data_IF_097118976058
#
_entry.id   IF_097118976058
#
_cell.length_a   1.000
_cell.length_b   1.000
_cell.length_c   1.000
_cell.angle_alpha   90.00
_cell.angle_beta   90.00
_cell.angle_gamma   90.00
#
_symmetry.space_group_name_H-M   'P 1'
#
loop_
_entity.id
_entity.type
_entity.pdbx_description
1 polymer ?
#
# COMPACT_ATOMS: atom_id res chain seq x y z
N UNK A 1 -14.54 -14.48 -13.72
CA UNK A 1 -13.90 -15.47 -12.88
C UNK A 1 -12.90 -16.17 -13.74
N UNK A 2 -12.90 -17.12 -14.87
CA UNK A 2 -11.81 -17.79 -15.42
C UNK A 2 -10.70 -16.80 -15.60
N UNK A 3 -10.63 -15.74 -15.71
CA UNK A 3 -9.18 -14.24 -15.76
C UNK A 3 -8.97 -14.84 -14.81
N UNK A 4 -9.19 -14.34 -13.61
CA UNK A 4 -8.78 -13.74 -12.56
C UNK A 4 -7.88 -15.49 -11.99
N UNK A 5 -8.83 -16.78 -11.96
CA UNK A 5 -8.15 -18.00 -11.88
C UNK A 5 -7.08 -18.20 -12.60
N UNK A 6 -7.36 -17.94 -14.10
CA UNK A 6 -6.07 -17.88 -14.75
C UNK A 6 -4.77 -16.92 -14.09
N UNK A 7 -4.73 -15.65 -13.94
CA UNK A 7 -3.98 -15.08 -13.38
C UNK A 7 -3.10 -15.29 -12.15
N UNK A 8 -4.59 -16.21 -11.11
CA UNK A 8 -3.48 -16.65 -9.75
C UNK A 8 -2.71 -17.94 -9.84
N UNK A 9 -3.28 -18.71 -11.00
CA UNK A 9 -2.87 -19.95 -11.58
C UNK A 9 -0.97 -19.77 -12.59
N UNK A 10 -1.24 -18.44 -12.84
CA UNK A 10 -0.35 -18.10 -13.73
C UNK A 10 0.94 -17.28 -12.42
N UNK A 11 0.34 -16.93 -11.93
CA UNK A 11 1.59 -16.25 -10.78
C UNK A 11 1.90 -17.35 -9.69
N UNK A 12 0.99 -18.49 -9.96
CA UNK A 12 1.58 -19.69 -9.24
C UNK A 12 2.47 -20.68 -9.70
N UNK A 13 2.71 -20.37 -10.69
CA UNK A 13 3.74 -21.37 -11.42
C UNK A 13 4.98 -20.79 -12.02
N UNK A 14 5.16 -19.83 -11.32
CA UNK A 14 6.79 -19.06 -11.53
C UNK A 14 7.25 -19.63 -10.05
N UNK A 15 8.14 -21.36 -10.45
CA UNK A 15 8.52 -21.77 -9.16
C UNK A 15 9.80 -20.65 -9.08
N UNK A 16 10.15 -20.42 -7.72
CA UNK A 16 11.58 -20.02 -7.14
C UNK A 16 12.84 -20.80 -7.61
N UNK A 17 13.51 -20.27 -8.15
CA UNK A 17 15.19 -21.25 -8.21
C UNK A 17 15.70 -21.04 -6.71
N UNK A 18 15.77 -22.58 -6.23
CA UNK A 18 16.61 -22.96 -5.04
C UNK A 18 17.24 -22.33 -4.66
N UNK A 19 17.85 -21.34 -4.45
CA UNK A 19 19.28 -21.22 -3.58
C UNK A 19 19.16 -19.63 -2.69
N UNK A 20 18.92 -20.01 -1.54
CA UNK A 20 19.37 -18.94 -0.22
C UNK A 20 18.22 -19.15 1.15
N UNK A 21 18.35 -20.28 1.78
CA UNK A 21 17.98 -20.47 2.58
C UNK A 21 17.87 -19.82 4.44
N UNK A 22 18.02 -18.49 4.13
CA UNK A 22 18.11 -17.59 5.34
C UNK A 22 17.39 -16.63 5.49
N UNK A 23 16.25 -16.45 4.99
CA UNK A 23 15.19 -15.34 5.85
C UNK A 23 13.97 -15.38 5.44
N UNK A 24 13.17 -16.70 5.08
CA UNK A 24 11.99 -16.91 4.94
C UNK A 24 10.70 -16.96 5.38
N UNK A 25 11.04 -16.93 6.63
CA UNK A 25 10.33 -16.82 7.52
C UNK A 25 9.31 -15.05 7.28
N UNK A 26 10.27 -13.99 7.98
CA UNK A 26 9.71 -12.80 7.60
C UNK A 26 9.52 -12.46 6.08
N UNK A 27 10.02 -12.79 5.36
CA UNK A 27 9.62 -12.71 3.83
C UNK A 27 8.42 -13.42 3.52
N UNK A 28 8.00 -14.54 3.84
CA UNK A 28 6.52 -14.75 4.05
C UNK A 28 5.47 -14.68 4.90
N UNK A 29 5.96 -13.80 5.87
CA UNK A 29 4.67 -13.01 6.48
C UNK A 29 4.77 -11.92 6.20
N UNK A 30 5.59 -11.31 5.33
CA UNK A 30 5.66 -10.06 4.91
C UNK A 30 5.07 -10.21 3.52
N UNK A 31 4.71 -10.79 2.89
CA UNK A 31 3.97 -11.55 1.38
C UNK A 31 2.53 -11.84 1.97
N UNK A 32 2.51 -12.77 2.84
CA UNK A 32 0.98 -13.00 3.56
C UNK A 32 0.59 -11.46 4.20
N UNK A 33 1.12 -11.08 4.86
CA UNK A 33 0.40 -9.43 4.97
C UNK A 33 0.39 -7.88 4.24
N UNK A 34 1.08 -8.67 2.88
CA UNK A 34 0.69 -7.52 1.64
C UNK A 34 -0.41 -8.54 0.51
N UNK A 35 -0.64 -9.85 0.76
CA UNK A 35 -1.45 -10.29 -0.22
C UNK A 35 -2.88 -10.71 0.58
N UNK A 36 -2.53 -10.09 2.10
CA UNK A 36 -3.93 -9.67 2.70
C UNK A 36 -4.44 -8.32 2.99
N UNK A 37 -3.41 -7.00 2.60
CA UNK A 37 -3.33 -6.28 2.27
C UNK A 37 -4.12 -6.30 0.65
N UNK A 38 -3.72 -6.41 -0.26
CA UNK A 38 -3.92 -6.74 -1.84
C UNK A 38 -5.29 -7.46 -2.01
N UNK A 39 -5.62 -8.30 -0.82
CA UNK A 39 -7.01 -8.48 -1.10
C UNK A 39 -8.04 -7.84 -0.31
N UNK A 40 -7.57 -7.06 0.75
CA UNK A 40 -9.00 -6.10 1.55
C UNK A 40 -8.80 -5.00 0.47
N UNK A 41 -8.15 -4.63 -0.37
CA UNK A 41 -7.76 -3.09 -1.11
C UNK A 41 -8.17 -3.05 -2.92
N UNK A 42 -8.23 -4.53 -2.75
CA UNK A 42 -8.67 -4.42 -4.36
C UNK A 42 -9.86 -4.40 -4.57
N UNK A 43 -10.40 -4.83 -4.02
CA UNK A 43 -12.05 -4.96 -4.52
C UNK A 43 -12.57 -3.43 -4.66
N UNK A 44 -13.20 -3.79 -5.56
CA UNK A 44 -14.22 -2.19 -5.94
C UNK A 44 -15.83 -2.60 -6.16
N UNK A 45 -16.44 -2.56 -5.05
CA UNK A 45 -18.01 -2.80 -5.37
C UNK A 45 -18.79 -1.85 -6.06
N UNK A 46 -19.59 -2.09 -7.03
CA UNK A 46 -20.02 -1.73 -8.15
C UNK A 46 -21.65 -2.47 -8.53
N UNK A 47 -22.56 -1.34 -7.50
CA UNK A 47 -23.92 -1.46 -7.44
C UNK A 47 -24.68 -1.25 -8.97
N UNK A 48 -25.90 -1.72 -9.41
CA UNK A 48 -26.50 -1.96 -10.61
C UNK A 48 -25.76 -2.65 -11.87
N UNK A 49 -24.82 -2.93 -11.61
CA UNK A 49 -24.04 -2.89 -13.53
C UNK A 49 -24.21 -5.11 -12.82
N UNK A 50 -24.35 -5.56 -14.35
CA UNK A 50 -24.35 -6.72 -14.68
C UNK A 50 -23.08 -7.69 -14.14
N UNK A 51 -23.06 -8.82 -13.45
CA UNK A 51 -22.02 -9.54 -13.18
C UNK A 51 -21.10 -9.79 -14.11
N UNK A 52 -21.02 -9.57 -15.43
CA UNK A 52 -20.23 -9.45 -16.82
C UNK A 52 -19.38 -8.48 -16.31
N UNK A 53 -19.56 -7.58 -15.57
CA UNK A 53 -18.77 -6.06 -15.71
C UNK A 53 -17.45 -6.58 -15.33
N UNK A 54 -17.75 -7.47 -14.45
CA UNK A 54 -16.85 -7.63 -13.15
C UNK A 54 -15.31 -8.16 -13.57
N UNK A 55 -14.20 -7.51 -13.54
CA UNK A 55 -13.14 -7.22 -13.97
C UNK A 55 -11.63 -7.18 -13.21
N UNK A 56 -10.53 -7.57 -13.54
CA UNK A 56 -9.48 -7.28 -13.29
C UNK A 56 -8.48 -6.00 -13.78
N UNK A 57 -8.19 -4.92 -12.93
CA UNK A 57 -7.68 -3.91 -13.71
C UNK A 57 -6.11 -4.05 -13.24
N UNK A 58 -4.64 -4.16 -13.52
CA UNK A 58 -3.61 -3.94 -13.23
C UNK A 58 -3.60 -2.43 -12.66
N UNK A 59 -2.97 -2.60 -11.68
CA UNK A 59 -2.50 -1.39 -10.51
C UNK A 59 -3.18 -1.29 -9.64
N UNK A 60 -3.56 -0.58 -8.84
CA UNK A 60 -4.17 0.16 -7.72
C UNK A 60 -5.45 0.93 -8.14
N UNK A 61 -6.39 0.85 -7.52
CA UNK A 61 -7.43 2.04 -7.64
C UNK A 61 -7.24 2.91 -6.08
N UNK A 62 -7.27 3.96 -6.24
CA UNK A 62 -7.39 4.44 -4.65
C UNK A 62 -8.83 5.23 -4.57
N UNK A 63 -9.66 4.88 -3.98
CA UNK A 63 -11.37 5.49 -3.62
C UNK A 63 -11.45 6.95 -3.52
N UNK A 64 -10.58 7.91 -3.83
CA UNK A 64 -10.54 9.42 -4.44
C UNK A 64 -10.45 9.74 -5.74
N UNK A 65 -11.07 10.52 -5.61
CA UNK A 65 -10.73 12.25 -7.34
C UNK A 65 -9.57 12.71 -6.88
N UNK A 66 -8.74 13.18 -7.88
CA UNK A 66 -7.89 14.61 -8.02
C UNK A 66 -8.33 15.91 -7.30
N UNK A 67 -7.87 16.15 -6.38
CA UNK A 67 -8.25 17.46 -5.90
C UNK A 67 -7.34 18.42 -6.52
N UNK A 68 -6.78 18.16 -7.29
CA UNK A 68 -5.98 19.21 -8.36
C UNK A 68 -5.00 18.30 -9.25
N UNK A 69 -6.04 18.29 -10.19
CA UNK A 69 -4.91 17.50 -11.82
C UNK A 69 -4.78 18.14 -12.76
N UNK A 70 -3.40 18.17 -12.94
CA UNK A 70 -2.95 18.21 -14.21
C UNK A 70 -2.58 17.03 -14.94
N UNK A 71 -3.26 17.20 -16.16
CA UNK A 71 -3.07 15.96 -17.34
C UNK A 71 -1.89 16.10 -17.48
N UNK A 72 -0.75 14.45 -17.76
CA UNK A 72 0.46 14.04 -17.99
C UNK A 72 0.14 14.24 -19.79
N UNK A 73 1.57 14.52 -20.26
CA UNK A 73 2.26 14.07 -21.12
C UNK A 73 2.22 12.76 -21.47
N UNK A 74 1.39 12.05 -22.38
CA UNK A 74 1.27 10.35 -22.87
C UNK A 74 3.63 10.24 -22.49
N UNK A 75 4.02 8.93 -22.51
CA UNK A 75 4.88 8.57 -22.71
C UNK A 75 6.33 8.40 -21.19
N UNK A 76 5.88 9.58 -19.92
CA UNK A 76 6.88 9.90 -19.10
C UNK A 76 6.24 8.78 -17.72
N UNK A 77 7.50 8.16 -17.53
CA UNK A 77 7.32 8.11 -16.13
C UNK A 77 6.72 8.90 -14.92
N UNK A 78 5.66 8.39 -14.13
CA UNK A 78 5.23 9.35 -13.15
C UNK A 78 5.99 9.32 -11.74
N UNK A 79 6.63 10.40 -11.37
CA UNK A 79 7.30 10.51 -9.99
C UNK A 79 6.03 10.41 -9.25
N UNK A 80 5.96 9.87 -7.86
CA UNK A 80 4.88 10.31 -6.74
C UNK A 80 5.18 10.39 -5.38
N UNK A 81 4.72 11.05 -4.53
CA UNK A 81 5.20 11.10 -3.46
C UNK A 81 4.02 11.23 -2.21
N UNK A 82 4.25 10.45 -1.25
CA UNK A 82 2.91 9.86 0.04
C UNK A 82 3.36 10.93 1.18
N UNK A 83 2.56 11.82 1.27
CA UNK A 83 2.33 12.66 2.79
C UNK A 83 1.27 11.77 3.88
N UNK A 84 1.58 11.50 4.70
CA UNK A 84 0.85 11.74 5.98
C UNK A 84 0.53 12.47 6.73
N UNK A 85 0.85 14.04 6.28
CA UNK A 85 0.97 15.17 7.45
C UNK A 85 0.36 16.26 6.01
N UNK A 86 0.42 17.33 7.10
CA UNK A 86 -0.09 18.56 6.05
C UNK A 86 1.26 19.12 5.43
N UNK A 87 1.63 19.84 3.97
CA UNK A 87 2.34 20.47 2.88
C UNK A 87 2.76 21.54 3.80
N UNK A 88 1.52 22.16 4.33
CA UNK A 88 2.31 23.37 5.33
C UNK A 88 2.59 23.50 6.20
N UNK A 89 3.68 23.78 6.88
CA UNK A 89 4.18 23.81 8.13
C UNK A 89 3.13 23.57 9.10
N UNK A 90 3.06 22.88 9.91
CA UNK A 90 1.98 23.25 11.28
C UNK A 90 2.93 24.13 12.16
N UNK A 91 2.83 25.10 12.40
CA UNK A 91 3.27 26.05 13.47
C UNK A 91 2.73 26.07 14.59
N UNK A 92 1.61 25.34 15.14
CA UNK A 92 0.55 25.52 16.75
C UNK A 92 -0.01 24.17 16.36
N UNK A 93 0.82 23.66 17.85
CA UNK A 93 -0.35 22.39 18.29
C UNK A 93 -1.93 23.39 18.47
N UNK A 94 -2.75 22.41 18.64
CA UNK A 94 -4.31 22.57 19.52
C UNK A 94 -3.87 22.96 20.21
N UNK A 95 -4.33 23.79 21.54
CA UNK A 95 -3.71 24.91 22.36
C UNK A 95 -2.48 25.49 22.73
N UNK A 96 -1.77 26.14 21.17
CA UNK A 96 -0.69 26.36 21.40
C UNK A 96 -1.32 28.07 21.15
N UNK A 97 -0.83 29.35 21.05
CA UNK A 97 -1.14 30.51 21.13
C UNK A 97 -0.29 31.48 20.38
N UNK A 98 -0.46 31.71 19.19
CA UNK A 98 0.74 32.55 18.13
C UNK A 98 0.20 33.70 19.25
N UNK A 99 1.60 34.45 19.75
CA UNK A 99 1.83 35.60 20.44
C UNK A 99 2.24 36.54 19.61
N UNK A 100 1.35 37.31 18.98
CA UNK A 100 2.08 38.14 18.02
C UNK A 100 2.52 39.73 19.14
N UNK A 101 3.87 39.83 19.05
CA UNK A 101 4.34 41.28 20.23
C UNK A 101 3.66 42.58 19.17
N UNK A 102 3.11 43.14 20.32
CA UNK A 102 2.39 44.61 19.67
C UNK A 102 3.40 45.41 19.64
N UNK A 103 4.34 46.21 19.14
CA UNK A 103 4.66 47.69 19.07
C UNK A 103 3.83 48.40 18.37
N UNK A 104 4.03 49.96 18.90
CA UNK A 104 2.79 51.15 18.43
C UNK A 104 2.48 51.19 17.26
N UNK A 105 3.50 50.47 16.22
CA UNK A 105 2.82 50.59 14.82
C UNK A 105 3.05 49.06 13.71
N UNK A 106 3.43 48.08 14.47
CA UNK A 106 3.58 46.75 13.57
C UNK A 106 2.26 45.86 13.60
N UNK A 107 1.61 45.53 14.20
CA UNK A 107 0.53 44.26 14.18
C UNK A 107 -0.10 43.68 12.42
N UNK A 108 -0.15 44.56 11.94
CA UNK A 108 -0.25 44.21 10.40
C UNK A 108 1.19 43.52 9.93
N UNK A 109 2.41 44.13 10.18
CA UNK A 109 3.66 43.87 9.92
C UNK A 109 4.20 42.39 10.22
N UNK A 110 3.76 42.17 11.11
CA UNK A 110 3.90 40.74 12.05
C UNK A 110 3.14 39.57 10.89
N UNK A 111 2.20 40.00 10.78
CA UNK A 111 0.93 39.23 10.39
C UNK A 111 1.42 38.71 9.22
N UNK A 112 1.85 39.80 8.03
CA UNK A 112 2.59 39.87 6.95
C UNK A 112 3.47 39.13 6.71
N UNK A 113 4.78 39.52 7.28
CA UNK A 113 5.94 38.67 7.42
C UNK A 113 5.75 37.36 7.74
N UNK A 114 4.66 37.10 8.46
CA UNK A 114 4.30 35.32 9.02
C UNK A 114 3.67 34.50 7.39
N UNK A 115 2.83 34.88 7.04
CA UNK A 115 2.39 34.65 5.81
C UNK A 115 2.81 34.86 4.82
N UNK A 116 3.75 35.63 4.41
CA UNK A 116 5.01 35.52 3.38
C UNK A 116 6.23 34.98 3.70
N UNK A 117 6.49 34.31 4.96
CA UNK A 117 7.22 33.45 5.55
C UNK A 117 6.33 31.71 5.32
N UNK A 118 5.29 31.95 5.46
CA UNK A 118 4.79 30.49 5.30
C UNK A 118 4.18 29.98 3.52
N UNK A 119 3.64 31.07 3.27
CA UNK A 119 4.04 30.86 1.48
C UNK A 119 5.44 30.69 0.98
N UNK A 120 6.45 31.59 1.12
CA UNK A 120 7.85 30.62 0.82
C UNK A 120 8.39 29.69 1.80
N UNK A 121 7.87 29.37 2.31
CA UNK A 121 8.45 27.83 3.18
C UNK A 121 7.60 27.13 2.03
N UNK A 122 6.13 26.81 1.62
CA UNK A 122 5.44 26.46 0.30
C UNK A 122 5.56 26.06 -0.32
N UNK A 123 6.52 27.26 -1.13
CA UNK A 123 7.31 27.39 -2.51
C UNK A 123 8.21 26.86 -2.50
N UNK A 124 9.28 26.12 -1.15
CA UNK A 124 10.91 25.87 -0.98
C UNK A 124 10.31 24.24 -1.61
N UNK A 125 9.69 24.00 -0.71
CA UNK A 125 9.02 22.53 -0.69
C UNK A 125 8.45 22.01 -1.80
N UNK A 126 8.00 22.87 -2.79
CA UNK A 126 7.25 22.67 -4.05
C UNK A 126 8.34 22.68 -5.01
N UNK A 127 9.33 24.09 -4.70
CA UNK A 127 10.32 23.48 -5.85
C UNK A 127 11.56 22.38 -5.41
N UNK A 128 11.38 21.99 -3.98
CA UNK A 128 12.15 20.50 -4.16
C UNK A 128 11.93 19.57 -4.35
N UNK A 129 10.49 19.21 -4.37
CA UNK A 129 9.40 18.41 -4.96
C UNK A 129 9.59 18.22 -6.56
N UNK A 130 9.84 19.89 -7.38
CA UNK A 130 10.04 19.55 -8.51
C UNK A 130 11.28 18.87 -8.89
N UNK A 131 12.61 19.57 -8.12
CA UNK A 131 13.67 19.47 -8.24
C UNK A 131 13.79 17.93 -8.21
N UNK A 132 13.16 17.01 -7.84
CA UNK A 132 12.63 15.53 -7.49
C UNK A 132 12.04 15.12 -9.03
N UNK A 133 11.99 15.54 -9.86
CA UNK A 133 10.55 15.47 -11.00
C UNK A 133 9.00 15.02 -10.69
N UNK A 134 9.19 15.17 -9.08
CA UNK A 134 7.47 15.00 -8.57
C UNK A 134 6.42 15.26 -9.38
N UNK A 135 5.71 14.47 -9.85
CA UNK A 135 4.52 15.08 -10.59
C UNK A 135 2.87 14.79 -9.79
N UNK A 136 2.77 13.95 -8.99
CA UNK A 136 1.59 13.24 -7.89
C UNK A 136 2.21 13.29 -7.09
N UNK A 137 1.36 14.43 -5.87
CA UNK A 137 1.62 14.34 -4.54
C UNK A 137 -0.01 13.20 -3.81
N UNK A 138 0.34 12.60 -3.45
CA UNK A 138 -0.39 11.59 -2.39
C UNK A 138 -0.72 12.09 -0.84
N UNK A 139 -1.81 12.02 -0.33
CA UNK A 139 -1.93 12.77 1.44
C UNK A 139 -3.02 12.22 1.73
N UNK A 140 -2.48 11.68 3.40
CA UNK A 140 -3.81 11.13 3.75
C UNK A 140 -4.52 12.32 4.18
N UNK A 141 -4.06 13.63 4.41
CA UNK A 141 -5.23 14.49 4.99
C UNK A 141 -5.64 15.27 3.35
N UNK A 142 -6.39 16.48 4.09
CA UNK A 142 -7.11 17.69 2.87
C UNK A 142 -5.95 18.56 3.44
N UNK A 143 -5.30 18.87 1.78
CA UNK A 143 -4.68 19.87 1.99
C UNK A 143 -4.96 21.05 1.79
N UNK A 144 -4.04 22.40 2.05
CA UNK A 144 -5.12 24.04 2.05
C UNK A 144 -5.13 24.38 0.45
N UNK A 145 -5.79 25.26 0.09
CA UNK A 145 -6.18 25.67 -0.63
C UNK A 145 -4.90 26.10 -1.67
N UNK A 146 -3.58 27.18 -0.64
CA UNK A 146 -2.63 26.86 -1.22
C UNK A 146 -1.47 25.85 -2.06
N UNK A 147 -1.67 25.08 -0.96
CA UNK A 147 -0.91 23.76 -1.41
C UNK A 147 -1.21 23.09 -2.76
N UNK A 148 -2.92 23.79 -3.02
CA UNK A 148 -3.53 22.94 -4.26
C UNK A 148 -2.76 23.99 -5.54
N UNK A 149 -3.10 25.48 -5.09
CA UNK A 149 -2.54 26.39 -6.68
C UNK A 149 -1.31 26.23 -6.94
N UNK A 150 -0.41 26.06 -5.31
CA UNK A 150 1.08 25.88 -6.14
C UNK A 150 1.85 24.46 -6.67
N UNK A 151 0.76 23.57 -6.36
CA UNK A 151 0.92 22.12 -7.22
C UNK A 151 0.58 22.34 -8.38
N UNK A 152 -0.52 23.23 -8.81
CA UNK A 152 -1.14 23.13 -10.25
C UNK A 152 -0.06 24.41 -11.12
N UNK A 153 0.70 24.87 -10.71
CA UNK A 153 0.94 25.96 -11.12
C UNK A 153 2.36 25.26 -10.93
N UNK A 154 2.72 24.38 -10.38
CA UNK A 154 4.12 23.16 -10.40
C UNK A 154 3.72 22.11 -11.45
N UNK A 155 2.68 21.85 -12.14
CA UNK A 155 2.35 20.47 -13.03
C UNK A 155 2.34 19.78 -12.19
N UNK A 156 1.69 19.93 -10.91
CA UNK A 156 1.94 18.47 -10.18
C UNK A 156 -0.06 18.31 -9.87
N UNK A 157 -0.04 17.31 -9.97
CA UNK A 157 -1.51 16.71 -9.70
C UNK A 157 -1.91 16.19 -7.97
N UNK A 158 -2.69 16.46 -7.28
CA UNK A 158 -2.82 16.14 -5.98
C UNK A 158 -3.81 15.46 -5.61
N UNK A 159 -3.48 14.09 -5.24
CA UNK A 159 -4.72 13.65 -4.26
C UNK A 159 -4.75 13.33 -2.71
N UNK A 160 -5.79 13.80 -2.51
CA UNK A 160 -6.08 14.21 -0.55
C UNK A 160 -7.08 13.04 -0.21
N UNK A 161 -7.38 13.03 1.21
CA UNK A 161 -8.09 12.60 2.18
C UNK A 161 -7.86 11.00 1.69
N UNK A 162 -6.85 10.73 1.53
CA UNK A 162 -6.59 9.00 0.68
C UNK A 162 -6.51 8.29 2.67
N UNK A 163 -7.21 7.14 2.26
CA UNK A 163 -7.17 6.34 3.50
C UNK A 163 -5.84 5.48 4.11
N UNK A 164 -5.50 5.45 5.03
CA UNK A 164 -3.73 5.38 6.15
C UNK A 164 -3.63 3.77 5.27
N UNK A 165 -4.92 2.93 5.02
CA UNK A 165 -4.67 1.48 4.48
C UNK A 165 -4.37 1.44 3.16
N UNK A 166 -4.72 2.21 2.50
CA UNK A 166 -4.31 2.80 0.99
C UNK A 166 -3.06 3.01 0.70
N UNK A 167 -2.87 4.24 1.16
CA UNK A 167 -1.61 4.35 1.89
C UNK A 167 -0.44 3.52 2.09
N UNK A 168 -0.75 2.68 2.92
CA UNK A 168 0.32 1.92 3.26
C UNK A 168 0.66 0.80 2.40
N UNK A 169 -0.57 0.30 1.39
CA UNK A 169 -0.88 -0.42 0.18
C UNK A 169 0.63 0.25 -0.76
N UNK A 170 0.06 1.46 -1.35
CA UNK A 170 1.29 2.22 -2.06
C UNK A 170 2.44 2.15 -1.69
N UNK A 171 2.77 2.72 -1.09
CA UNK A 171 4.14 2.43 0.23
C UNK A 171 4.66 1.17 -0.01
N UNK A 172 4.09 0.00 0.38
CA UNK A 172 4.39 -1.74 -0.31
C UNK A 172 4.49 -1.99 -0.94
N UNK A 173 3.44 -1.33 -2.26
CA UNK A 173 3.85 -1.57 -3.86
C UNK A 173 5.42 -0.47 -4.36
N UNK A 174 4.89 0.38 -4.32
CA UNK A 174 6.12 1.48 -4.81
C UNK A 174 7.57 0.99 -3.66
N UNK A 175 7.44 0.57 -2.53
CA UNK A 175 8.88 0.61 -2.14
C UNK A 175 9.43 1.68 -1.07
N UNK A 176 8.31 2.92 -1.12
CA UNK A 176 8.69 4.25 -0.46
C UNK A 176 8.19 4.31 0.84
N UNK A 177 8.62 5.16 1.44
CA UNK A 177 8.62 5.35 2.82
C UNK A 177 7.42 6.97 2.39
N UNK A 178 6.55 6.73 3.44
CA UNK A 178 5.70 7.94 3.05
C UNK A 178 6.50 9.06 4.04
N UNK A 179 6.16 10.24 3.49
CA UNK A 179 6.76 11.57 4.00
C UNK A 179 6.09 11.82 5.37
N UNK A 180 6.88 11.99 6.58
CA UNK A 180 6.49 12.51 7.67
C UNK A 180 6.71 14.14 8.15
N UNK A 181 7.95 14.65 7.58
CA UNK A 181 8.50 16.10 7.64
C UNK A 181 8.83 16.32 6.26
N UNK A 182 8.04 17.39 5.49
CA UNK A 182 7.95 18.15 4.20
C UNK A 182 9.52 18.51 3.79
N UNK A 183 10.31 18.48 5.20
CA UNK A 183 11.44 19.40 5.00
C UNK A 183 12.97 18.38 4.68
N UNK A 184 12.21 16.90 5.10
CA UNK A 184 13.17 16.32 4.50
C UNK A 184 13.27 14.82 3.39
N UNK A 185 12.56 15.42 2.50
CA UNK A 185 12.11 15.16 1.35
C UNK A 185 13.11 14.65 0.86
N UNK A 186 13.35 13.37 0.53
CA UNK A 186 14.65 13.04 0.01
C UNK A 186 14.14 12.10 -1.39
N UNK A 187 15.28 11.26 -2.85
CA UNK A 187 15.07 10.77 -3.49
C UNK A 187 14.19 9.33 -2.90
N UNK A 188 14.62 8.34 -1.88
CA UNK A 188 14.07 7.20 -1.03
C UNK A 188 12.37 7.45 -0.81
N UNK A 189 12.20 8.86 -1.27
CA UNK A 189 10.10 8.96 -0.81
C UNK A 189 9.63 9.02 -2.10
N UNK A 190 10.26 9.02 -3.13
CA UNK A 190 10.17 9.22 -4.69
C UNK A 190 9.35 7.96 -5.10
N UNK A 191 7.94 7.58 -5.19
CA UNK A 191 7.91 6.41 -6.15
C UNK A 191 8.09 6.11 -7.53
N UNK A 192 8.50 5.67 -8.62
CA UNK A 192 8.33 5.48 -9.89
C UNK A 192 7.11 5.04 -10.29
N UNK A 193 6.18 5.30 -11.23
CA UNK A 193 5.43 4.69 -11.37
C UNK A 193 4.68 4.85 -12.98
N UNK A 194 4.08 3.52 -13.78
CA UNK A 194 4.15 3.54 -15.12
C UNK A 194 2.61 4.87 -15.53
N UNK A 195 1.58 4.91 -14.51
CA UNK A 195 1.01 6.10 -14.55
C UNK A 195 0.08 6.01 -13.62
N UNK A 196 -0.38 7.33 -13.59
CA UNK A 196 -1.43 7.82 -12.52
C UNK A 196 -2.19 8.56 -12.97
N UNK A 197 -3.60 8.26 -13.14
CA UNK A 197 -4.91 9.04 -14.12
C UNK A 197 -6.04 8.84 -13.11
N UNK A 198 -7.06 9.59 -13.51
CA UNK A 198 -8.77 9.19 -13.06
C UNK A 198 -9.11 8.15 -14.15
N UNK A 199 -9.48 7.51 -13.50
CA UNK A 199 -10.62 6.12 -13.95
C UNK A 199 -12.05 6.12 -13.16
N UNK A 200 -12.83 6.48 -13.91
CA UNK A 200 -14.17 6.20 -14.10
C UNK A 200 -15.14 4.14 -13.83
N UNK A 201 -15.51 4.31 -12.73
CA UNK A 201 -15.94 3.00 -12.67
C UNK A 201 -17.28 3.04 -11.89
N UNK A 202 -18.35 2.72 -12.61
CA UNK A 202 -19.78 3.49 -12.57
C UNK A 202 -19.92 5.00 -12.65
N UNK A 203 -20.60 5.65 -11.42
CA UNK A 203 -21.08 6.74 -11.20
C UNK A 203 -19.91 7.33 -10.39
N UNK A 204 -18.78 6.99 -9.81
CA UNK A 204 -17.95 7.54 -9.25
C UNK A 204 -16.28 7.46 -9.77
N UNK A 205 -15.48 8.33 -10.01
CA UNK A 205 -14.15 8.86 -10.36
C UNK A 205 -13.03 8.67 -9.04
N UNK A 206 -12.15 7.62 -9.48
CA UNK A 206 -10.79 6.92 -8.63
C UNK A 206 -9.92 7.48 -9.60
N UNK A 207 -8.59 6.97 -8.76
CA UNK A 207 -7.63 7.29 -8.64
C UNK A 207 -6.75 6.11 -9.32
N UNK A 208 -6.03 5.71 -10.68
CA UNK A 208 -5.70 4.38 -10.73
C UNK A 208 -4.42 4.47 -10.81
N UNK A 209 -3.53 3.63 -10.36
CA UNK A 209 -1.93 3.78 -9.77
C UNK A 209 -1.47 2.38 -10.70
N UNK A 210 -0.83 3.06 -11.28
CA UNK A 210 0.42 1.50 -11.95
C UNK A 210 1.37 1.62 -11.41
N UNK A 211 2.33 0.71 -10.87
CA UNK A 211 3.76 0.75 -10.90
C UNK A 211 4.95 0.47 -11.52
N UNK A 212 6.13 0.80 -11.28
CA UNK A 212 6.71 0.39 -12.22
C UNK A 212 7.59 -1.19 -12.36
N UNK A 213 7.51 -1.85 -12.93
CA UNK A 213 8.36 -3.07 -12.71
C UNK A 213 9.65 -2.77 -12.71
N UNK A 214 10.56 -2.73 -11.95
CA UNK A 214 12.30 -3.00 -11.60
C UNK A 214 12.48 -4.48 -11.48
N UNK A 215 13.56 -4.48 -12.16
CA UNK A 215 13.82 -6.05 -12.17
C UNK A 215 14.46 -7.00 -10.97
N UNK A 216 14.60 -6.02 -10.01
CA UNK A 216 15.01 -6.58 -8.29
C UNK A 216 14.30 -6.91 -7.82
N UNK A 217 12.75 -6.52 -7.72
CA UNK A 217 11.56 -7.25 -7.06
C UNK A 217 11.29 -8.20 -7.93
N UNK A 218 10.59 -9.08 -6.74
CA UNK A 218 9.84 -10.37 -7.29
C UNK A 218 8.38 -9.82 -8.09
N UNK A 219 8.49 -10.38 -9.43
CA UNK A 219 7.90 -10.13 -10.51
C UNK A 219 5.84 -10.02 -9.56
N UNK A 220 5.42 -9.46 -8.27
CA UNK A 220 3.61 -9.61 -8.66
C UNK A 220 3.68 -8.01 -9.31
N UNK A 221 2.73 -8.29 -10.17
CA UNK A 221 2.04 -7.01 -11.10
C UNK A 221 0.63 -6.88 -10.21
N UNK A 222 0.85 -5.79 -9.00
CA UNK A 222 -0.42 -5.62 -8.13
C UNK A 222 -1.82 -5.18 -9.02
N UNK A 223 -2.80 -5.90 -8.60
CA UNK A 223 -4.13 -5.58 -9.58
C UNK A 223 -5.29 -5.66 -8.11
N UNK A 224 -6.22 -4.89 -8.79
CA UNK A 224 -7.43 -4.52 -8.46
C UNK A 224 -8.92 -5.05 -9.15
N UNK A 225 -9.48 -5.83 -8.18
CA UNK A 225 -10.62 -6.64 -8.58
C UNK A 225 -11.97 -5.87 -8.76
N UNK A 226 -12.80 -5.49 -9.52
CA UNK A 226 -13.83 -4.90 -9.24
C UNK A 226 -14.93 -5.67 -9.61
N UNK A 227 -16.02 -5.74 -8.80
CA UNK A 227 -16.66 -6.45 -8.14
C UNK A 227 -18.26 -5.98 -8.77
N UNK A 228 -19.22 -6.42 -9.88
CA UNK A 228 -20.24 -6.03 -10.06
C UNK A 228 -21.75 -6.92 -9.61
N UNK A 229 -22.48 -5.96 -9.00
CA UNK A 229 -23.60 -6.81 -8.65
C UNK A 229 -25.04 -6.28 -8.83
N UNK A 230 -25.97 -6.68 -9.25
CA UNK A 230 -27.42 -6.17 -9.37
C UNK A 230 -28.37 -5.63 -8.53
N UNK A 231 -27.67 -5.54 -7.62
CA UNK A 231 -27.99 -4.60 -5.99
C UNK A 231 -26.75 -4.64 -4.65
N UNK A 232 -26.88 -4.07 -4.05
CA UNK A 232 -25.54 -3.64 -3.04
C UNK A 232 -25.68 -5.32 -2.61
N UNK A 233 -26.79 -5.91 -1.97
CA UNK A 233 -26.15 -7.05 -1.49
C UNK A 233 -26.26 -8.37 -2.30
N UNK A 234 -26.24 -8.25 -3.52
CA UNK A 234 -25.41 -9.80 -4.26
C UNK A 234 -24.12 -8.99 -4.56
N UNK A 235 -23.92 -8.00 -5.01
CA UNK A 235 -21.91 -7.46 -4.83
C UNK A 235 -21.60 -7.42 -3.51
N UNK A 236 -22.19 -7.01 -2.58
CA UNK A 236 -21.34 -7.75 -1.03
C UNK A 236 -21.31 -8.68 -0.96
N UNK A 237 -22.27 -9.80 -1.33
CA UNK A 237 -21.85 -11.14 -1.49
C UNK A 237 -20.91 -11.71 -1.87
N UNK A 238 -21.08 -11.18 -3.44
CA UNK A 238 -19.33 -12.04 -4.02
C UNK A 238 -18.39 -11.21 -3.95
N UNK A 239 -17.90 -10.03 -3.05
CA UNK A 239 -17.31 -9.30 -2.95
C UNK A 239 -16.63 -10.19 -1.46
N UNK A 240 -17.57 -11.00 -0.59
CA UNK A 240 -17.40 -11.68 0.40
C UNK A 240 -16.69 -12.61 0.30
N UNK A 241 -17.66 -13.65 -1.03
CA UNK A 241 -17.25 -14.83 -1.45
C UNK A 241 -15.88 -14.54 -2.20
N UNK A 242 -15.36 -13.91 -2.99
CA UNK A 242 -14.38 -14.02 -3.47
C UNK A 242 -13.10 -13.33 -2.38
N UNK A 243 -13.38 -12.62 -1.44
CA UNK A 243 -12.31 -12.27 -0.17
C UNK A 243 -12.00 -13.45 0.44
N UNK A 244 -13.23 -14.56 0.94
CA UNK A 244 -13.03 -15.40 1.31
C UNK A 244 -12.28 -17.18 0.84
N UNK A 245 -12.62 -16.91 -0.73
CA UNK A 245 -11.78 -17.68 -1.77
C UNK A 245 -10.34 -17.33 -1.55
N UNK A 246 -10.20 -16.32 -1.95
CA UNK A 246 -8.65 -16.16 -1.93
C UNK A 246 -7.52 -16.20 -0.33
N UNK A 247 -8.22 -16.08 0.91
CA UNK A 247 -8.09 -16.13 1.63
C UNK A 247 -7.99 -17.94 2.29
N UNK A 248 -8.63 -19.22 1.41
CA UNK A 248 -8.82 -20.09 1.47
C UNK A 248 -7.21 -20.59 0.63
N UNK A 249 -7.00 -20.13 -0.58
CA UNK A 249 -6.08 -20.23 -1.64
C UNK A 249 -4.22 -19.83 -0.75
N UNK A 250 -4.37 -18.45 -0.22
CA UNK A 250 -3.79 -18.57 0.54
C UNK A 250 -3.33 -18.94 1.79
N UNK A 251 -4.02 -19.72 2.51
CA UNK A 251 -4.21 -20.67 3.83
C UNK A 251 -3.62 -22.20 3.11
N UNK A 252 -4.16 -22.28 1.94
CA UNK A 252 -3.37 -23.40 1.59
C UNK A 252 -2.23 -23.68 0.93
N UNK A 253 -1.81 -22.98 0.42
CA UNK A 253 -0.53 -22.71 0.07
C UNK A 253 0.93 -22.00 1.27
N UNK A 254 0.38 -22.46 2.42
CA UNK A 254 1.53 -22.76 3.33
C UNK A 254 2.43 -24.13 2.71
N UNK A 255 3.94 -23.89 3.07
CA UNK A 255 4.36 -24.97 2.36
C UNK A 255 4.26 -26.14 3.26
N UNK A 256 3.80 -27.16 3.23
CA UNK A 256 3.90 -28.36 3.85
C UNK A 256 5.02 -28.71 4.05
N UNK A 257 5.22 -28.32 6.12
CA UNK A 257 6.49 -28.57 6.82
C UNK A 257 6.29 -30.05 6.55
N UNK A 258 7.25 -31.09 5.56
CA UNK A 258 7.43 -32.21 5.93
C UNK A 258 7.58 -32.74 7.15
N UNK A 259 6.51 -33.25 8.20
CA UNK A 259 6.28 -34.12 8.89
C UNK A 259 7.76 -34.99 8.53
N UNK A 260 8.76 -34.53 9.53
CA UNK A 260 9.35 -35.69 9.70
C UNK A 260 9.03 -36.76 10.03
N UNK A 261 8.07 -37.80 9.74
CA UNK A 261 7.71 -39.25 10.37
C UNK A 261 8.67 -40.04 10.79
N UNK A 262 9.25 -40.00 11.61
CA UNK A 262 10.41 -40.59 12.15
C UNK A 262 9.69 -41.96 12.49
N UNK A 263 9.75 -42.35 11.18
CA UNK A 263 9.71 -44.12 11.44
C UNK A 263 10.89 -45.14 11.79
N UNK A 264 10.96 -44.94 13.16
CA UNK A 264 12.04 -45.94 13.42
C UNK A 264 11.68 -47.45 13.69
N UNK A 265 11.64 -48.80 13.05
CA UNK A 265 11.23 -49.50 13.25
C UNK A 265 12.55 -50.74 12.51
N UNK A 266 13.04 -51.24 12.98
CA UNK A 266 13.80 -52.77 13.13
C UNK A 266 15.23 -52.32 14.28
N UNK A 267 14.66 -52.95 15.05
CA UNK A 267 15.79 -54.41 15.26
C UNK A 267 17.19 -54.84 15.44
N UNK A 268 17.47 -54.96 15.92
CA UNK A 268 18.78 -56.07 16.56
C UNK A 268 18.90 -56.32 18.29
N UNK A 269 18.31 -58.03 18.39
CA UNK A 269 18.50 -59.21 19.50
C UNK A 269 20.14 -59.22 19.15
N UNK A 270 20.30 -59.67 20.46
CA UNK A 270 20.34 -61.42 21.03
C UNK A 270 20.40 -60.98 22.01
N UNK A 271 20.45 -62.56 22.66
CA UNK A 271 19.96 -63.02 23.37
C UNK A 271 20.96 -62.86 24.74
N UNK A 272 20.61 -63.45 26.52
CA UNK A 272 20.55 -64.50 26.99
C UNK A 272 20.71 -64.40 28.50
N UNK A 273 19.68 -65.07 29.27
CA UNK A 273 19.50 -65.38 30.37
C UNK A 273 20.40 -65.39 31.96
N UNK A 274 19.74 -64.72 32.94
CA UNK A 274 19.87 -65.56 34.13
C UNK A 274 18.97 -64.85 35.52
N UNK A 275 18.58 -65.74 36.11
CA UNK A 275 17.88 -66.06 37.42
C UNK A 275 18.69 -65.16 38.58
N UNK A 276 17.73 -64.71 39.63
CA UNK A 276 17.86 -65.00 40.73
C UNK A 276 16.93 -63.94 41.28
N UNK A 277 16.45 -64.29 42.51
CA UNK A 277 15.32 -64.18 43.70
C UNK A 277 15.28 -62.91 44.59
N UNK A 278 14.52 -62.31 44.86
CA UNK A 278 14.10 -61.59 46.30
C UNK A 278 14.76 -60.73 47.39
N UNK A 279 14.25 -59.76 48.17
CA UNK A 279 12.89 -59.24 48.48
C UNK A 279 12.78 -58.19 49.07
N UNK A 280 11.49 -57.48 49.19
CA UNK A 280 10.74 -56.93 49.73
C UNK A 280 10.98 -56.80 51.39
N UNK A 281 11.14 -55.31 51.51
CA UNK A 281 10.88 -54.95 53.24
C UNK A 281 10.43 -53.27 53.31
N UNK A 282 9.13 -53.17 53.62
CA UNK A 282 8.36 -51.86 53.76
C UNK A 282 9.02 -51.89 55.45
N UNK A 283 8.83 -50.67 55.76
CA UNK A 283 8.48 -50.38 57.12
C UNK A 283 7.24 -49.73 57.03
#
# INVERSE_FOLDING_TARGET
>A
MASLLRVIQTTARKEPHPSHTYNSKAEAATARRLADKLLAFALEELDGFPTSCSRLIKGQVIHRDFAAHCPQTDHQLVKAVVFTGYLQPKLLRAEEVLQLGGGEQGQQSNIMHFSAWAERSLECVIEKLQSLGVSVLVSAVKQSAAVLALALQAEMSVVECVSEDELTLFAGLSGTAPVTDCWRIEPEHVATLTYCRPILLGAHRYVHVAFHDSEERATVNPCSLVVCGLGEGQTEQYASALRDAVRMLLSTWEPIVTSKRTNRSTSLHPDNQSANATPSKRK
#
